data_IF_443444408618
#
_entry.id   IF_443444408618
#
_cell.length_a   1.000
_cell.length_b   1.000
_cell.length_c   1.000
_cell.angle_alpha   90.00
_cell.angle_beta   90.00
_cell.angle_gamma   90.00
#
_symmetry.space_group_name_H-M   'P 1'
#
loop_
_entity.id
_entity.type
_entity.pdbx_description
1 polymer ?
#
# COMPACT_ATOMS: atom_id res chain seq x y z
N UNK A 1 13.08 -0.59 -9.32
CA UNK A 1 13.44 -1.74 -9.84
C UNK A 1 14.42 -0.95 -10.65
N UNK A 2 15.01 -2.15 -11.04
CA UNK A 2 16.48 -2.38 -11.82
C UNK A 2 16.41 -2.74 -13.48
N UNK A 3 16.06 -4.02 -13.37
CA UNK A 3 15.53 -4.66 -14.24
C UNK A 3 14.42 -5.22 -14.05
N UNK A 4 13.34 -5.74 -15.42
CA UNK A 4 12.61 -6.58 -15.46
C UNK A 4 12.71 -8.12 -14.85
N UNK A 5 12.04 -8.73 -14.45
CA UNK A 5 11.35 -9.99 -13.82
C UNK A 5 10.38 -10.68 -15.26
N UNK A 6 10.63 -11.67 -15.70
CA UNK A 6 9.96 -12.67 -16.30
C UNK A 6 9.56 -13.59 -16.22
N UNK A 7 8.12 -14.35 -16.75
CA UNK A 7 7.86 -15.61 -16.21
C UNK A 7 8.44 -16.31 -16.29
N UNK A 8 9.01 -17.57 -16.02
CA UNK A 8 9.93 -18.92 -16.03
C UNK A 8 11.40 -18.19 -15.50
N UNK A 9 11.90 -16.68 -15.25
CA UNK A 9 12.77 -16.93 -14.16
C UNK A 9 12.70 -17.41 -13.03
N UNK A 10 14.05 -18.32 -12.57
CA UNK A 10 14.49 -18.47 -11.00
C UNK A 10 14.14 -17.71 -11.01
N UNK A 11 13.70 -17.58 -9.54
CA UNK A 11 13.86 -15.87 -8.45
C UNK A 11 14.49 -16.54 -7.23
N UNK A 12 15.60 -15.65 -6.74
CA UNK A 12 16.08 -15.56 -5.33
C UNK A 12 15.91 -13.96 -4.70
N UNK A 13 14.86 -14.40 -3.63
CA UNK A 13 14.67 -13.30 -2.12
C UNK A 13 15.84 -13.28 -1.42
N UNK A 14 16.31 -12.58 -0.82
CA UNK A 14 17.40 -12.37 -0.05
C UNK A 14 16.39 -11.33 0.95
N UNK A 15 16.46 -11.47 2.13
CA UNK A 15 15.85 -10.48 2.98
C UNK A 15 16.74 -10.35 4.35
N UNK A 16 16.73 -9.26 4.57
CA UNK A 16 18.00 -8.49 5.85
C UNK A 16 17.01 -7.62 6.75
N UNK A 17 16.68 -7.62 8.07
CA UNK A 17 16.80 -6.71 9.22
C UNK A 17 18.02 -5.94 9.08
N UNK A 18 17.82 -4.66 8.31
CA UNK A 18 18.77 -3.32 8.42
C UNK A 18 18.53 -2.46 9.69
N UNK A 19 17.47 -2.45 10.52
CA UNK A 19 17.10 -1.74 11.73
C UNK A 19 15.75 -1.99 12.68
N UNK A 20 16.32 -2.05 14.06
CA UNK A 20 15.21 -1.59 14.48
C UNK A 20 15.17 -1.11 16.03
N UNK A 21 13.95 0.43 15.98
CA UNK A 21 14.59 1.37 16.53
C UNK A 21 13.36 1.62 17.21
N UNK A 22 13.33 1.62 18.48
CA UNK A 22 12.25 2.24 19.40
C UNK A 22 12.26 3.35 19.70
N UNK A 23 10.95 3.76 19.42
CA UNK A 23 10.47 5.52 19.67
C UNK A 23 9.69 5.67 20.72
N UNK A 24 9.40 6.40 21.70
CA UNK A 24 8.31 6.84 22.40
C UNK A 24 7.61 8.14 22.52
N UNK A 25 6.69 8.21 22.32
CA UNK A 25 5.73 9.52 22.12
C UNK A 25 4.78 9.50 22.46
N UNK A 26 3.59 10.91 22.63
CA UNK A 26 2.51 11.09 23.23
C UNK A 26 1.30 9.66 22.92
N UNK A 27 1.16 8.92 21.72
CA UNK A 27 0.77 7.84 21.12
C UNK A 27 0.80 6.75 21.88
N UNK A 28 1.85 6.49 22.69
CA UNK A 28 2.94 5.41 23.39
C UNK A 28 3.78 4.79 22.52
N UNK A 29 4.13 3.61 23.07
CA UNK A 29 5.66 3.03 22.25
C UNK A 29 5.19 2.48 20.65
N UNK A 30 6.76 2.96 20.23
CA UNK A 30 6.36 2.44 18.69
C UNK A 30 7.69 1.82 18.18
N UNK A 31 7.99 0.85 17.58
CA UNK A 31 9.07 -0.22 17.39
C UNK A 31 8.99 -0.17 15.48
N UNK A 32 9.81 0.30 14.82
CA UNK A 32 9.80 0.39 13.89
C UNK A 32 11.06 -0.60 13.23
N UNK A 33 10.84 -1.76 12.26
CA UNK A 33 11.67 -2.45 12.03
C UNK A 33 11.70 -2.37 10.28
N UNK A 34 12.68 -1.75 9.98
CA UNK A 34 13.49 -2.01 8.74
C UNK A 34 13.61 -3.08 7.80
N UNK A 35 13.45 -3.59 7.05
CA UNK A 35 13.58 -4.65 6.33
C UNK A 35 13.81 -4.22 4.66
N UNK A 36 14.90 -5.19 4.48
CA UNK A 36 15.20 -4.94 3.02
C UNK A 36 15.36 -5.91 2.37
N UNK A 37 14.83 -5.85 1.07
CA UNK A 37 14.56 -7.19 0.29
C UNK A 37 15.05 -7.26 -0.85
N UNK A 38 15.98 -8.09 -1.53
CA UNK A 38 16.90 -7.79 -2.93
C UNK A 38 16.45 -9.34 -3.15
N UNK A 39 15.84 -9.06 -4.44
CA UNK A 39 15.32 -10.10 -5.46
C UNK A 39 15.92 -9.99 -6.93
N UNK A 40 16.61 -11.21 -7.23
CA UNK A 40 17.67 -11.31 -8.29
C UNK A 40 16.79 -12.62 -9.11
N UNK A 41 17.12 -12.65 -10.09
CA UNK A 41 17.01 -13.71 -11.29
C UNK A 41 18.38 -14.15 -11.74
N UNK A 42 18.90 -14.64 -12.97
CA UNK A 42 20.03 -15.30 -13.24
C UNK A 42 20.72 -14.17 -14.12
N UNK A 43 20.09 -12.67 -14.49
CA UNK A 43 20.79 -11.60 -14.66
C UNK A 43 21.43 -10.90 -13.82
N UNK A 44 20.71 -11.47 -12.26
CA UNK A 44 21.46 -10.29 -10.99
C UNK A 44 20.61 -9.93 -10.41
N UNK A 45 20.60 -8.99 -9.68
CA UNK A 45 20.15 -8.06 -8.93
C UNK A 45 18.58 -7.24 -9.56
N UNK A 46 17.41 -7.53 -9.32
CA UNK A 46 16.48 -6.77 -10.45
C UNK A 46 15.48 -6.06 -9.24
N UNK A 47 15.12 -6.07 -8.31
CA UNK A 47 14.65 -5.37 -7.26
C UNK A 47 15.01 -4.89 -6.22
N UNK A 48 15.21 -3.71 -5.30
CA UNK A 48 15.66 -3.60 -4.18
C UNK A 48 13.86 -2.86 -3.55
N UNK A 49 13.31 -3.51 -2.20
CA UNK A 49 12.30 -3.15 -1.75
C UNK A 49 13.01 -2.96 -0.33
N UNK A 50 12.72 -1.81 0.07
CA UNK A 50 12.36 -1.50 1.88
C UNK A 50 10.98 -1.26 2.38
N UNK A 51 10.48 -2.28 3.41
CA UNK A 51 9.87 -2.23 3.88
C UNK A 51 9.67 -2.24 5.20
N UNK A 52 9.01 -0.64 5.53
CA UNK A 52 8.71 -0.24 7.32
C UNK A 52 7.57 -0.93 8.21
N UNK A 53 7.88 -1.91 8.77
CA UNK A 53 6.73 -2.53 9.53
C UNK A 53 6.88 -1.49 10.78
N UNK A 54 5.64 -1.40 11.47
CA UNK A 54 5.60 -0.77 12.61
C UNK A 54 4.81 -1.22 13.90
N UNK A 55 5.32 -2.03 14.63
CA UNK A 55 4.73 -2.14 15.84
C UNK A 55 4.04 -1.26 17.14
N UNK A 56 3.41 -1.24 17.36
CA UNK A 56 2.45 -0.55 18.25
C UNK A 56 1.84 -1.03 19.73
N UNK A 57 1.22 -0.60 20.80
CA UNK A 57 0.57 -1.26 21.36
C UNK A 57 -0.90 -1.27 20.89
N UNK A 58 -1.78 -1.80 21.82
CA UNK A 58 -3.14 -2.18 21.06
C UNK A 58 -3.67 -0.80 22.18
N UNK A 59 -4.52 0.17 21.09
CA UNK A 59 -5.24 1.69 21.63
C UNK A 59 -5.90 1.29 22.72
N UNK A 60 -5.32 2.04 23.65
CA UNK A 60 -6.62 2.75 24.86
C UNK A 60 -7.41 2.66 24.93
N UNK A 61 -8.49 2.63 25.89
CA UNK A 61 -9.54 2.82 26.07
C UNK A 61 -9.90 4.71 25.49
N UNK A 62 -9.15 5.35 26.09
CA UNK A 62 -9.26 7.07 26.47
C UNK A 62 -8.21 7.59 24.90
N UNK A 63 -7.77 6.63 23.77
CA UNK A 63 -7.20 7.18 23.04
C UNK A 63 -8.03 7.52 21.74
N UNK A 64 -8.23 8.90 21.56
CA UNK A 64 -9.12 9.52 20.57
C UNK A 64 -8.52 8.62 18.63
N UNK A 65 -9.22 8.61 17.89
CA UNK A 65 -8.54 8.26 16.75
C UNK A 65 -8.23 9.32 16.24
N UNK A 66 -6.87 9.66 15.24
CA UNK A 66 -6.49 10.54 14.68
C UNK A 66 -7.64 11.27 13.98
N UNK A 67 -7.52 12.33 13.47
CA UNK A 67 -8.42 12.70 12.47
C UNK A 67 -7.96 12.61 11.09
N UNK A 68 -8.95 12.68 10.24
CA UNK A 68 -8.93 11.97 9.04
C UNK A 68 -8.25 13.50 8.52
N UNK A 69 -7.33 12.84 7.31
CA UNK A 69 -7.09 13.69 6.29
C UNK A 69 -7.60 13.87 4.85
N UNK A 70 -8.08 15.01 4.70
CA UNK A 70 -9.00 15.06 3.07
C UNK A 70 -7.91 14.86 2.18
N UNK A 71 -8.66 13.50 1.08
CA UNK A 71 -7.76 13.50 0.07
C UNK A 71 -7.54 14.57 -1.01
N UNK A 72 -6.47 14.92 -1.86
CA UNK A 72 -6.62 15.92 -3.08
C UNK A 72 -7.66 15.48 -3.77
N UNK A 73 -8.29 16.81 -4.37
CA UNK A 73 -9.41 16.99 -5.46
C UNK A 73 -9.08 17.00 -6.69
N UNK A 74 -7.78 16.90 -6.93
CA UNK A 74 -7.33 17.57 -8.33
C UNK A 74 -6.78 16.51 -9.18
N UNK A 75 -7.32 15.34 -9.02
CA UNK A 75 -6.81 13.77 -9.82
C UNK A 75 -7.11 14.37 -11.41
N UNK A 76 -6.03 14.00 -11.69
CA UNK A 76 -6.04 13.90 -13.61
C UNK A 76 -6.59 12.45 -13.68
N UNK A 77 -6.64 11.41 -13.60
CA UNK A 77 -6.91 10.17 -13.33
C UNK A 77 -7.76 9.09 -12.26
N UNK A 78 -8.70 9.28 -12.40
CA UNK A 78 -9.14 8.36 -11.05
C UNK A 78 -10.00 7.00 -11.29
N UNK A 79 -10.11 6.19 -10.85
CA UNK A 79 -10.73 4.57 -10.61
C UNK A 79 -11.67 4.48 -9.33
N UNK A 80 -12.96 4.63 -9.46
CA UNK A 80 -13.74 3.44 -8.42
C UNK A 80 -13.56 1.95 -8.53
N UNK A 81 -13.24 1.18 -7.38
CA UNK A 81 -12.98 0.07 -6.85
C UNK A 81 -14.07 -0.48 -5.73
N UNK A 82 -14.72 -1.85 -6.04
CA UNK A 82 -16.10 -2.04 -5.59
C UNK A 82 -15.28 -3.34 -4.79
N UNK A 83 -14.90 -3.08 -3.52
CA UNK A 83 -13.89 -4.24 -3.00
C UNK A 83 -15.01 -5.32 -2.22
N UNK A 84 -14.94 -6.84 -2.75
CA UNK A 84 -15.62 -7.96 -2.48
C UNK A 84 -15.22 -8.66 -1.29
N UNK A 85 -15.48 -9.78 -1.00
CA UNK A 85 -15.23 -10.82 0.05
C UNK A 85 -14.06 -11.56 -1.74
N UNK A 86 -14.65 -11.77 -2.56
CA UNK A 86 -14.25 -13.00 -3.86
C UNK A 86 -12.90 -12.05 -3.88
N UNK A 87 -12.93 -10.49 -4.16
CA UNK A 87 -11.47 -9.92 -4.69
C UNK A 87 -10.73 -10.17 -3.26
N UNK A 88 -10.93 -9.88 -2.28
CA UNK A 88 -9.79 -10.53 -0.95
C UNK A 88 -9.64 -11.45 -1.23
N UNK A 89 -10.61 -12.27 -0.73
CA UNK A 89 -10.11 -13.53 -0.63
C UNK A 89 -9.14 -13.96 -1.55
N UNK A 90 -9.38 -14.07 -2.96
CA UNK A 90 -7.95 -13.78 -3.93
C UNK A 90 -7.03 -13.53 -3.72
N UNK A 91 -6.86 -12.84 -3.23
CA UNK A 91 -5.78 -11.82 -3.05
C UNK A 91 -4.57 -12.59 -1.78
N UNK A 92 -5.25 -12.46 -1.06
CA UNK A 92 -4.78 -13.50 0.39
C UNK A 92 -4.44 -14.36 -0.49
N UNK A 93 -5.45 -15.48 -1.34
CA UNK A 93 -4.82 -16.48 -1.71
C UNK A 93 -3.18 -16.65 -2.48
N UNK A 94 -3.48 -15.77 -3.61
CA UNK A 94 -2.73 -15.27 -4.33
C UNK A 94 -1.29 -15.27 -3.52
N UNK A 95 -1.61 -14.63 -3.10
CA UNK A 95 -0.23 -13.62 -1.97
C UNK A 95 0.39 -15.00 -0.52
N UNK A 96 -0.73 -15.79 -0.18
CA UNK A 96 -0.50 -16.64 0.67
C UNK A 96 -0.23 -15.60 1.85
N UNK A 97 -1.29 -14.78 2.11
CA UNK A 97 -1.71 -13.86 3.34
C UNK A 97 -2.82 -14.65 3.97
N UNK A 98 -2.33 -15.00 5.19
CA UNK A 98 -3.43 -15.69 6.01
C UNK A 98 -3.76 -14.87 6.92
N UNK A 99 -3.17 -13.61 7.39
CA UNK A 99 -4.42 -12.96 8.63
C UNK A 99 -5.45 -12.72 8.04
N UNK A 100 -6.34 -13.53 9.20
CA UNK A 100 -8.09 -12.96 9.36
C UNK A 100 -8.75 -12.00 8.99
N UNK A 101 -8.15 -11.03 9.50
CA UNK A 101 -8.84 -9.63 9.04
C UNK A 101 -9.22 -9.04 7.38
N UNK A 102 -8.35 -10.00 6.33
CA UNK A 102 -9.10 -9.74 5.09
C UNK A 102 -9.76 -10.48 4.53
N UNK A 103 -10.64 -11.81 5.14
CA UNK A 103 -11.42 -12.92 4.33
C UNK A 103 -12.25 -13.95 5.58
N UNK A 104 -12.05 -13.64 7.06
CA UNK A 104 -12.61 -14.22 7.66
C UNK A 104 -13.71 -12.84 8.66
N UNK A 105 -14.77 -12.51 8.11
CA UNK A 105 -15.89 -11.22 8.20
C UNK A 105 -16.40 -11.45 10.08
N UNK A 106 -16.47 -12.82 10.19
CA UNK A 106 -16.67 -13.32 11.68
C UNK A 106 -15.78 -12.27 13.08
N UNK A 107 -14.43 -12.73 12.57
CA UNK A 107 -13.55 -12.66 13.11
C UNK A 107 -13.05 -11.30 13.16
N UNK A 108 -12.87 -10.33 11.90
CA UNK A 108 -12.63 -8.97 12.27
C UNK A 108 -13.76 -8.06 12.44
N UNK A 109 -14.85 -8.72 13.06
CA UNK A 109 -15.96 -8.30 13.25
C UNK A 109 -16.31 -8.60 14.79
N UNK A 110 -16.31 -9.35 15.06
CA UNK A 110 -16.61 -9.84 16.41
C UNK A 110 -15.43 -9.59 17.48
N UNK A 111 -14.37 -10.41 16.85
CA UNK A 111 -13.04 -10.50 17.64
C UNK A 111 -11.97 -8.90 17.90
N UNK A 112 -12.15 -8.63 16.11
CA UNK A 112 -11.32 -7.22 16.14
C UNK A 112 -12.22 -5.79 16.57
N UNK A 113 -13.52 -6.55 16.21
CA UNK A 113 -14.46 -5.21 16.08
C UNK A 113 -14.09 -4.39 15.13
N UNK A 114 -13.63 -4.11 13.86
CA UNK A 114 -13.57 -3.67 12.97
C UNK A 114 -15.21 -3.60 12.40
N UNK A 115 -15.34 -2.60 11.92
CA UNK A 115 -16.78 -2.62 11.02
C UNK A 115 -16.89 -3.50 9.63
N UNK A 116 -16.18 -4.38 9.01
CA UNK A 116 -15.95 -4.76 7.91
C UNK A 116 -14.75 -5.75 7.55
N UNK A 117 -14.29 -6.39 6.45
CA UNK A 117 -12.80 -6.77 5.91
C UNK A 117 -12.34 -6.03 5.79
N UNK A 118 -10.93 -5.83 6.37
CA UNK A 118 -9.50 -4.84 5.90
C UNK A 118 -9.34 -5.01 4.57
N UNK A 119 -9.16 -3.63 3.59
CA UNK A 119 -8.47 -3.78 2.29
C UNK A 119 -7.30 -3.85 2.17
N UNK A 120 -6.53 -5.41 1.93
CA UNK A 120 -5.09 -5.49 1.97
C UNK A 120 -4.14 -3.87 1.47
N UNK A 121 -3.50 -3.41 2.37
CA UNK A 121 -2.71 -2.44 1.70
C UNK A 121 -2.14 -2.51 0.52
N UNK A 122 -1.33 -3.77 0.49
CA UNK A 122 -0.66 -4.23 -0.90
C UNK A 122 -1.28 -4.37 -2.05
N UNK A 123 -2.80 -4.58 -2.06
CA UNK A 123 -3.85 -4.74 -3.63
C UNK A 123 -4.02 -3.21 -3.44
N UNK A 124 -3.95 -2.56 -2.16
CA UNK A 124 -4.05 -1.02 -2.74
C UNK A 124 -3.08 -0.59 -3.22
N UNK A 125 -1.93 -0.92 -3.18
CA UNK A 125 -1.04 0.20 -4.21
C UNK A 125 -0.27 -0.58 -5.27
N UNK A 126 -0.88 -1.71 -5.50
CA UNK A 126 -1.02 -2.33 -6.89
C UNK A 126 -2.11 -1.98 -7.30
N UNK A 127 -3.11 -1.22 -7.02
CA UNK A 127 -4.27 -1.02 -7.98
C UNK A 127 -3.72 0.72 -8.06
N UNK A 128 -3.33 1.26 -7.07
CA UNK A 128 -2.59 2.49 -7.49
C UNK A 128 -1.47 2.74 -9.01
N UNK A 129 -0.52 1.62 -8.93
CA UNK A 129 0.33 1.28 -9.86
C UNK A 129 -0.03 0.62 -11.30
N UNK A 130 -1.34 0.02 -10.93
CA UNK A 130 -2.09 -0.45 -12.21
C UNK A 130 -3.00 0.86 -12.79
N UNK A 131 -3.34 1.72 -11.82
CA UNK A 131 -3.95 2.84 -12.38
C UNK A 131 -3.07 3.59 -13.20
N UNK A 132 -1.71 4.02 -12.72
CA UNK A 132 -0.52 4.69 -13.87
C UNK A 132 -0.37 4.11 -14.72
N UNK A 133 -0.22 2.66 -15.18
CA UNK A 133 0.28 1.73 -16.37
C UNK A 133 -1.22 2.23 -17.24
N UNK A 134 -2.58 2.16 -16.64
CA UNK A 134 -3.76 2.31 -17.72
C UNK A 134 -3.49 3.83 -18.48
N UNK A 135 -2.85 4.87 -17.20
CA UNK A 135 -3.48 6.48 -17.30
C UNK A 135 -2.12 6.29 -18.75
N UNK A 136 -1.24 5.93 -18.74
CA UNK A 136 0.21 6.16 -19.26
C UNK A 136 0.76 4.92 -19.67
N UNK A 137 0.23 4.60 -21.00
CA UNK A 137 0.76 3.26 -21.88
C UNK A 137 2.42 3.48 -22.55
N UNK A 138 2.33 1.72 -21.74
CA UNK A 138 4.01 1.83 -22.53
C UNK A 138 4.98 2.48 -20.98
N UNK A 139 4.35 2.85 -19.96
CA UNK A 139 5.51 3.60 -18.87
C UNK A 139 6.39 2.60 -18.40
N UNK A 140 7.47 2.91 -17.46
CA UNK A 140 8.41 1.98 -17.11
C UNK A 140 8.81 2.78 -15.50
N UNK A 141 8.19 2.19 -14.67
CA UNK A 141 8.24 2.72 -13.29
C UNK A 141 10.11 2.13 -12.91
N UNK A 142 10.66 3.16 -12.54
CA UNK A 142 11.91 3.52 -11.85
C UNK A 142 11.49 3.23 -10.56
N UNK A 143 10.91 4.13 -9.42
CA UNK A 143 10.73 3.72 -8.18
C UNK A 143 9.27 3.83 -8.05
N UNK A 144 8.79 3.17 -6.98
CA UNK A 144 7.39 3.86 -6.01
C UNK A 144 7.37 3.39 -4.91
N UNK A 145 7.08 4.68 -3.92
CA UNK A 145 7.03 4.55 -2.56
C UNK A 145 5.73 4.53 -2.35
N UNK A 146 5.12 4.12 -1.45
CA UNK A 146 3.87 4.28 -0.68
C UNK A 146 3.66 4.32 0.99
N UNK A 147 2.61 4.69 1.19
CA UNK A 147 2.44 4.67 2.92
C UNK A 147 0.73 4.76 3.31
N UNK A 148 0.20 3.56 4.20
CA UNK A 148 -0.81 3.61 4.15
C UNK A 148 -0.81 4.50 5.53
N UNK A 149 -2.27 5.05 5.13
CA UNK A 149 -2.85 6.40 6.36
C UNK A 149 -3.60 5.37 7.30
N UNK A 150 -4.57 4.98 6.62
CA UNK A 150 -5.61 4.77 7.68
C UNK A 150 -6.54 3.04 6.90
N UNK A 151 -6.81 2.29 7.58
CA UNK A 151 -7.76 1.47 6.78
C UNK A 151 -9.01 1.70 6.02
N UNK A 152 -8.96 0.55 4.97
CA UNK A 152 -9.59 0.82 3.94
C UNK A 152 -11.47 -0.57 4.45
N UNK A 153 -11.81 -0.48 4.15
CA UNK A 153 -12.91 -1.14 4.48
C UNK A 153 -13.64 -1.41 3.27
N UNK A 154 -14.19 -3.13 3.13
CA UNK A 154 -14.85 -3.57 2.10
C UNK A 154 -16.31 -3.52 1.88
N UNK A 155 -17.10 -2.97 2.98
CA UNK A 155 -18.44 -2.37 3.12
C UNK A 155 -18.57 -1.23 2.39
N UNK A 156 -17.68 -0.49 1.79
CA UNK A 156 -18.18 0.51 1.06
C UNK A 156 -17.15 0.87 -0.10
N UNK A 157 -17.61 1.73 -1.28
CA UNK A 157 -16.52 1.86 -2.60
C UNK A 157 -15.41 2.63 -2.04
N UNK A 158 -14.40 2.16 -2.97
CA UNK A 158 -13.08 3.06 -2.40
C UNK A 158 -12.79 4.07 -3.89
N UNK A 159 -11.80 5.07 -4.11
CA UNK A 159 -11.09 5.08 -5.22
C UNK A 159 -9.38 5.16 -5.14
N UNK A 160 -9.57 4.77 -6.36
CA UNK A 160 -7.16 5.54 -6.38
C UNK A 160 -7.44 6.59 -7.53
N UNK A 161 -6.35 7.38 -7.67
CA UNK A 161 -6.43 8.62 -8.01
C UNK A 161 -5.24 9.07 -8.10
N UNK A 162 -4.91 9.55 -9.25
CA UNK A 162 -3.00 9.94 -9.66
C UNK A 162 -3.13 11.41 -10.52
N UNK A 163 -2.24 12.10 -10.52
CA UNK A 163 -1.79 13.16 -11.66
C UNK A 163 -0.12 13.19 -11.67
N UNK A 164 0.22 13.74 -12.64
CA UNK A 164 1.79 14.42 -12.49
C UNK A 164 1.79 15.19 -11.63
N UNK A 165 3.08 15.54 -10.70
CA UNK A 165 3.53 16.45 -9.61
C UNK A 165 4.29 17.27 -10.25
N UNK A 166 4.02 17.96 -10.93
CA UNK A 166 4.56 18.92 -11.95
C UNK A 166 5.12 20.56 -11.03
N UNK A 167 4.75 20.71 -9.75
CA UNK A 167 5.32 21.11 -8.56
C UNK A 167 6.98 20.32 -8.64
N UNK A 168 6.96 18.93 -7.97
CA UNK A 168 8.06 18.77 -7.93
C UNK A 168 8.86 18.28 -9.07
N UNK A 169 8.38 17.53 -10.28
CA UNK A 169 9.23 17.50 -11.30
C UNK A 169 8.51 17.87 -12.51
N UNK A 170 8.99 19.32 -13.12
CA UNK A 170 8.59 19.70 -14.18
C UNK A 170 8.80 18.90 -15.61
N UNK A 171 9.21 18.24 -15.72
CA UNK A 171 9.28 16.52 -16.81
C UNK A 171 7.95 15.95 -16.93
N UNK A 172 7.47 15.76 -15.88
CA UNK A 172 6.16 15.06 -15.54
C UNK A 172 6.23 13.50 -15.27
N UNK A 173 7.61 13.24 -14.69
CA UNK A 173 7.98 11.86 -14.98
C UNK A 173 7.49 11.60 -13.31
N UNK A 174 6.86 12.35 -12.30
CA UNK A 174 6.62 12.19 -11.10
C UNK A 174 5.40 12.42 -10.88
N UNK A 175 4.55 11.05 -10.58
CA UNK A 175 3.35 10.96 -10.46
C UNK A 175 3.05 10.73 -8.57
N UNK A 176 1.75 11.44 -8.57
CA UNK A 176 1.15 11.49 -6.88
C UNK A 176 0.79 11.04 -7.14
N UNK A 177 0.27 9.76 -6.16
CA UNK A 177 -1.20 9.17 -6.45
C UNK A 177 -1.47 8.68 -5.18
N UNK A 178 -3.02 8.19 -5.01
CA UNK A 178 -3.83 8.11 -3.55
C UNK A 178 -4.98 7.54 -3.84
N UNK A 179 -5.30 6.81 -2.92
CA UNK A 179 -5.96 6.29 -2.21
C UNK A 179 -7.69 6.73 -1.35
N UNK A 180 -8.81 6.81 -1.45
CA UNK A 180 -9.53 7.88 -0.69
C UNK A 180 -10.71 6.71 -0.52
N UNK A 181 -11.67 6.94 0.83
CA UNK A 181 -12.47 6.15 0.87
C UNK A 181 -13.56 6.78 0.48
N UNK A 182 -15.01 6.03 0.70
CA UNK A 182 -15.93 6.72 0.16
C UNK A 182 -16.39 8.13 0.66
N UNK A 183 -15.94 8.38 1.96
CA UNK A 183 -16.52 9.87 2.27
C UNK A 183 -15.48 10.82 1.66
N UNK A 184 -14.48 10.68 1.10
CA UNK A 184 -12.79 11.44 0.41
C UNK A 184 -11.62 11.55 1.01
N UNK A 185 -11.67 10.39 2.29
CA UNK A 185 -10.60 10.51 3.44
C UNK A 185 -9.92 9.53 2.57
N UNK A 186 -8.13 10.36 2.99
CA UNK A 186 -7.31 9.94 2.33
C UNK A 186 -6.75 8.21 3.17
N UNK A 187 -6.75 7.21 2.62
CA UNK A 187 -6.27 5.97 3.09
C UNK A 187 -5.34 5.57 2.67
N UNK A 188 -4.47 5.70 1.40
CA UNK A 188 -2.88 5.62 1.39
C UNK A 188 -2.62 6.55 0.32
N UNK A 189 -1.21 7.43 0.50
CA UNK A 189 -0.64 8.45 -0.66
C UNK A 189 0.61 6.84 -1.09
N UNK A 190 1.34 7.76 -2.31
CA UNK A 190 2.09 7.03 -2.98
C UNK A 190 2.63 8.23 -4.03
N UNK A 191 4.07 7.53 -4.50
CA UNK A 191 4.77 8.13 -5.61
C UNK A 191 5.40 7.52 -6.15
N UNK A 192 5.34 7.26 -7.58
CA UNK A 192 5.55 6.84 -8.76
C UNK A 192 7.06 7.99 -9.57
N UNK A 193 8.05 7.25 -9.87
CA UNK A 193 9.15 7.89 -10.46
C UNK A 193 9.30 7.05 -12.02
N UNK A 194 8.61 7.66 -13.07
CA UNK A 194 9.11 7.12 -14.05
C UNK A 194 10.40 6.80 -14.76
N UNK A 195 10.59 5.59 -15.44
CA UNK A 195 12.06 6.32 -16.48
C UNK A 195 12.20 6.47 -17.44
#
# INVERSE_FOLDING_TARGET
WLQPLAVGDDIERHSTIESVTHKSGRTGDLIFVLVKHEISNQQGLAIIEEHDIVYRDAPGPDDKPVAPTPAPQDAKWSKTITPDDVLLFRYSALTFNGHRIHYDRKYVTEVEGYPGLIVHGPLIATLLVDLVRQSIPGCKLKSFEFRAIRPTFDINIFKVSAKPDLEKDPSGKTISIWAQDHEGWLTMQATAVLA
#
